data_IF_082657984391
#
_entry.id   IF_082657984391
#
_cell.length_a   1.000
_cell.length_b   1.000
_cell.length_c   1.000
_cell.angle_alpha   90.00
_cell.angle_beta   90.00
_cell.angle_gamma   90.00
#
_symmetry.space_group_name_H-M   'P 1'
#
loop_
_entity.id
_entity.type
_entity.pdbx_description
1 polymer ?
#
# COMPACT_ATOMS: atom_id res chain seq x y z
N UNK A 1 -0.40 4.68 20.26
CA UNK A 1 -0.51 5.67 20.05
C UNK A 1 -1.10 6.41 21.18
N UNK A 2 -0.13 7.20 22.12
CA UNK A 2 -0.75 8.42 23.44
C UNK A 2 -0.92 9.42 22.66
N UNK A 3 -1.97 9.76 22.68
CA UNK A 3 -2.52 11.54 22.26
C UNK A 3 -2.11 12.59 23.93
N UNK A 4 -1.91 13.50 23.70
CA UNK A 4 -1.81 14.22 24.92
C UNK A 4 -2.95 14.43 25.55
N UNK A 5 -2.65 13.75 26.85
CA UNK A 5 -3.73 13.73 27.96
C UNK A 5 -3.54 15.13 28.53
N UNK A 6 -4.36 16.25 29.00
CA UNK A 6 -4.61 16.88 29.45
C UNK A 6 -3.90 17.00 30.77
N UNK A 7 -4.09 16.00 31.54
CA UNK A 7 -3.69 16.37 32.73
C UNK A 7 -2.31 15.49 32.87
N UNK A 8 -1.75 14.83 32.12
CA UNK A 8 -0.51 14.44 32.38
C UNK A 8 0.54 14.95 31.68
N UNK A 9 0.12 15.89 30.95
CA UNK A 9 0.92 16.14 29.45
C UNK A 9 1.78 15.38 28.32
N UNK A 10 2.46 15.96 28.04
CA UNK A 10 2.40 15.54 26.55
C UNK A 10 3.28 14.15 26.50
N UNK A 11 3.08 12.75 26.31
CA UNK A 11 4.09 11.65 26.08
C UNK A 11 4.46 11.80 24.74
N UNK A 12 5.56 11.10 24.88
CA UNK A 12 6.65 11.01 24.20
C UNK A 12 5.97 9.65 22.71
N UNK A 13 5.65 9.65 21.69
CA UNK A 13 5.24 8.76 21.09
C UNK A 13 6.56 7.80 20.54
N UNK A 14 7.18 6.80 21.32
CA UNK A 14 8.43 6.12 20.92
C UNK A 14 8.59 5.92 19.30
N UNK A 15 9.55 5.12 19.28
CA UNK A 15 10.23 4.49 17.85
C UNK A 15 9.58 3.94 16.91
N UNK A 16 8.84 5.01 16.21
CA UNK A 16 7.86 3.28 15.20
C UNK A 16 8.68 2.42 14.78
N UNK A 17 8.18 1.40 14.75
CA UNK A 17 8.46 0.27 13.94
C UNK A 17 8.05 -0.82 13.15
N UNK A 18 8.68 -0.99 11.90
CA UNK A 18 7.84 -1.75 10.73
C UNK A 18 8.33 -3.06 11.15
N UNK A 19 6.70 -4.00 11.07
CA UNK A 19 6.42 -5.51 11.20
C UNK A 19 7.05 -5.76 10.06
N UNK A 20 7.17 -7.12 9.87
CA UNK A 20 7.48 -7.65 8.28
C UNK A 20 7.00 -9.32 8.73
N UNK A 21 5.92 -9.49 8.16
CA UNK A 21 4.88 -10.38 7.77
C UNK A 21 5.74 -11.58 7.31
N UNK A 22 5.23 -12.69 7.71
CA UNK A 22 6.24 -14.48 7.31
C UNK A 22 5.12 -15.08 6.31
N UNK A 23 4.05 -14.26 5.80
CA UNK A 23 2.81 -14.88 5.31
C UNK A 23 2.17 -15.80 5.85
N UNK A 24 2.33 -16.17 7.26
CA UNK A 24 1.47 -17.75 8.20
C UNK A 24 0.76 -16.89 9.00
N UNK A 25 0.71 -15.71 9.35
CA UNK A 25 0.58 -14.56 10.56
C UNK A 25 1.28 -14.11 11.60
N UNK A 26 2.21 -14.56 11.48
CA UNK A 26 3.53 -14.13 12.29
C UNK A 26 4.21 -13.03 11.96
N UNK A 27 4.91 -12.18 13.04
CA UNK A 27 5.05 -10.08 12.32
C UNK A 27 6.83 -10.56 12.98
N UNK A 28 7.94 -10.11 12.09
CA UNK A 28 9.36 -9.88 12.76
C UNK A 28 9.69 -8.14 12.99
N UNK A 29 9.90 -7.25 13.88
CA UNK A 29 10.30 -6.33 13.69
C UNK A 29 11.24 -5.98 13.00
N UNK A 30 11.61 -5.03 11.85
CA UNK A 30 12.50 -4.86 11.09
C UNK A 30 13.07 -2.97 11.77
N UNK A 31 14.27 -3.14 12.61
CA UNK A 31 14.97 -2.53 13.16
C UNK A 31 15.14 -1.49 12.32
N UNK A 32 15.33 0.40 12.40
CA UNK A 32 15.77 1.46 11.69
C UNK A 32 17.06 1.06 10.60
N UNK A 33 18.08 0.34 11.38
CA UNK A 33 19.23 -0.10 10.53
C UNK A 33 19.15 -0.93 9.28
N UNK A 34 17.86 -1.72 9.04
CA UNK A 34 17.75 -2.75 8.68
C UNK A 34 16.68 -2.53 7.31
N UNK A 35 15.66 -1.69 7.87
CA UNK A 35 14.58 -0.99 7.39
C UNK A 35 14.95 0.32 6.80
N UNK A 36 15.92 1.46 6.95
CA UNK A 36 15.79 2.42 6.86
C UNK A 36 14.48 3.28 7.47
N UNK A 37 13.88 3.08 8.24
CA UNK A 37 12.50 3.63 8.55
C UNK A 37 12.96 4.38 10.36
N UNK A 38 13.42 5.42 9.87
CA UNK A 38 13.78 6.40 11.51
C UNK A 38 12.80 7.32 11.57
N UNK A 39 11.57 6.97 12.49
CA UNK A 39 10.49 7.59 13.18
C UNK A 39 10.89 7.97 14.68
N UNK A 40 11.34 9.32 14.70
CA UNK A 40 11.60 9.39 16.62
C UNK A 40 10.56 9.82 17.25
N UNK A 41 9.14 10.72 16.30
CA UNK A 41 8.30 11.76 16.95
C UNK A 41 7.28 10.97 17.43
N UNK A 42 6.12 11.56 17.37
CA UNK A 42 4.58 11.65 17.64
C UNK A 42 4.11 11.45 16.58
N UNK A 43 4.60 10.09 15.74
CA UNK A 43 4.11 9.47 14.45
C UNK A 43 2.05 9.79 14.87
N UNK A 44 1.59 10.69 13.55
CA UNK A 44 0.10 10.27 13.90
C UNK A 44 -0.39 9.23 12.80
N UNK A 45 -0.17 9.81 11.36
CA UNK A 45 -0.69 9.24 10.48
C UNK A 45 0.81 8.81 9.30
N UNK A 46 0.06 7.61 8.72
CA UNK A 46 0.81 7.52 7.88
C UNK A 46 0.23 7.01 6.22
N UNK A 47 1.04 7.18 4.99
CA UNK A 47 0.34 7.27 3.87
C UNK A 47 1.13 6.43 2.89
N UNK A 48 1.02 5.64 1.74
CA UNK A 48 1.38 4.91 0.95
C UNK A 48 0.89 5.51 -0.54
N UNK A 49 2.25 6.29 -1.11
CA UNK A 49 2.06 6.25 -2.40
C UNK A 49 3.02 6.44 -3.34
N UNK A 50 3.09 6.49 -4.45
CA UNK A 50 4.07 6.47 -5.35
C UNK A 50 4.37 8.38 -6.20
N UNK A 51 5.03 8.87 -5.24
CA UNK A 51 4.96 9.94 -4.84
C UNK A 51 6.48 10.81 -6.02
N UNK A 52 7.10 10.02 -6.17
CA UNK A 52 8.62 10.21 -7.40
C UNK A 52 7.51 9.64 -9.18
N UNK A 53 7.06 8.85 -8.88
CA UNK A 53 6.44 8.45 -10.18
C UNK A 53 7.85 7.22 -10.19
N UNK A 54 8.19 6.45 -9.75
CA UNK A 54 9.00 5.75 -10.28
C UNK A 54 8.41 4.06 -10.18
N UNK A 55 7.09 4.30 -9.84
CA UNK A 55 6.35 2.63 -10.08
C UNK A 55 6.79 1.94 -8.29
N UNK A 56 7.19 2.52 -7.48
CA UNK A 56 7.56 1.69 -6.35
C UNK A 56 6.68 2.56 -5.20
N UNK A 57 6.35 1.75 -3.85
CA UNK A 57 5.24 3.00 -2.66
C UNK A 57 6.24 3.14 -2.29
N UNK A 58 6.35 4.92 -1.62
CA UNK A 58 6.75 5.42 -1.16
C UNK A 58 6.05 5.85 0.32
N UNK A 59 6.80 6.05 1.43
CA UNK A 59 5.88 6.29 2.47
C UNK A 59 6.03 7.60 3.27
N UNK A 60 4.56 8.56 3.27
CA UNK A 60 4.69 9.60 3.98
C UNK A 60 4.52 8.96 5.34
N UNK A 61 4.87 10.12 6.40
CA UNK A 61 4.11 10.08 7.68
C UNK A 61 4.52 11.33 8.55
N UNK A 62 3.15 11.84 8.75
CA UNK A 62 2.54 12.95 9.58
C UNK A 62 3.22 12.79 11.31
N UNK A 63 3.71 13.36 11.79
CA UNK A 63 3.83 13.83 13.25
C UNK A 63 3.18 15.06 13.82
N UNK A 64 2.84 14.97 15.27
CA UNK A 64 2.31 15.75 15.80
C UNK A 64 3.28 16.89 16.67
N UNK A 65 3.52 18.18 16.01
CA UNK A 65 4.28 19.33 16.27
C UNK A 65 5.59 19.04 15.73
N UNK A 66 5.80 18.28 14.36
CA UNK A 66 6.49 17.46 13.69
C UNK A 66 6.78 17.97 12.07
N UNK A 67 7.74 17.25 11.81
CA UNK A 67 7.32 17.52 10.11
C UNK A 67 7.13 16.39 9.35
N UNK A 68 6.61 16.49 8.33
CA UNK A 68 6.23 15.05 7.66
C UNK A 68 7.45 14.76 7.18
N UNK A 69 7.79 13.40 7.61
CA UNK A 69 8.59 12.57 6.77
C UNK A 69 8.39 12.00 5.69
N UNK A 70 9.08 11.54 4.76
CA UNK A 70 9.12 11.34 3.76
C UNK A 70 10.58 9.82 3.09
N UNK A 71 9.77 8.85 2.78
CA UNK A 71 10.77 7.82 2.65
C UNK A 71 10.57 7.74 1.37
N UNK A 72 11.64 7.69 0.28
CA UNK A 72 11.70 6.66 -0.71
C UNK A 72 11.88 5.32 -0.82
N UNK A 73 11.41 4.50 -1.32
CA UNK A 73 11.66 2.97 -1.86
C UNK A 73 13.27 3.47 -2.75
N UNK A 74 14.06 2.70 -2.39
CA UNK A 74 15.18 2.67 -3.43
C UNK A 74 15.38 1.53 -4.04
N UNK A 75 14.00 0.28 -3.80
CA UNK A 75 13.94 -0.95 -4.21
C UNK A 75 14.76 -1.90 -4.68
N UNK A 76 15.82 -1.53 -3.27
CA UNK A 76 17.00 -3.19 -3.15
C UNK A 76 16.09 -3.94 -2.57
N UNK A 77 16.11 -5.32 -3.76
CA UNK A 77 15.58 -6.67 -2.84
C UNK A 77 14.14 -6.40 -2.88
N UNK A 78 13.29 -5.52 -3.31
CA UNK A 78 11.98 -5.35 -3.33
C UNK A 78 11.24 -5.82 -4.58
N UNK A 79 12.27 -6.39 -5.91
CA UNK A 79 11.77 -6.61 -7.32
C UNK A 79 10.93 -5.64 -7.72
N UNK A 80 10.04 -6.58 -8.75
CA UNK A 80 9.75 -5.55 -9.60
C UNK A 80 7.69 -5.28 -8.83
N UNK A 81 7.14 -4.29 -9.53
CA UNK A 81 5.57 -3.77 -9.25
C UNK A 81 4.68 -3.41 -10.23
N UNK A 82 3.56 -3.99 -9.70
CA UNK A 82 2.75 -3.71 -10.96
C UNK A 82 1.78 -2.57 -10.03
N UNK A 83 1.15 -1.83 -10.79
CA UNK A 83 -0.05 -0.58 -10.22
C UNK A 83 -0.88 -0.69 -11.22
N UNK A 84 -2.08 -0.88 -10.06
CA UNK A 84 -3.45 -0.65 -10.93
C UNK A 84 -4.24 -0.08 -11.20
N UNK A 85 -5.01 0.89 -12.06
CA UNK A 85 -5.72 1.60 -11.69
C UNK A 85 -6.82 1.50 -12.29
N UNK A 86 -7.79 1.59 -11.51
CA UNK A 86 -9.54 0.82 -11.31
C UNK A 86 -9.81 2.14 -11.96
N UNK A 87 -10.81 2.14 -13.07
CA UNK A 87 -11.52 3.06 -13.34
C UNK A 87 -13.42 3.33 -13.39
N UNK A 88 -13.49 3.18 -12.50
CA UNK A 88 -15.18 2.90 -11.99
C UNK A 88 -16.12 2.91 -12.79
N UNK A 89 -17.25 3.02 -13.10
CA UNK A 89 -18.71 3.62 -13.54
C UNK A 89 -18.97 4.91 -12.84
N UNK A 90 -19.83 5.95 -13.30
CA UNK A 90 -20.65 6.79 -12.79
C UNK A 90 -20.95 7.02 -10.88
N UNK A 91 -20.64 7.81 -10.24
CA UNK A 91 -20.61 7.42 -8.95
C UNK A 91 -19.51 7.02 -7.87
N UNK A 92 -18.46 6.35 -8.24
CA UNK A 92 -17.70 5.73 -7.98
C UNK A 92 -16.64 5.86 -9.24
N UNK A 93 -16.30 7.06 -9.23
CA UNK A 93 -15.06 6.67 -10.37
C UNK A 93 -13.29 5.52 -10.03
N UNK A 94 -13.34 6.31 -8.11
CA UNK A 94 -12.20 5.44 -7.68
C UNK A 94 -12.10 3.79 -8.00
N UNK A 95 -13.51 3.56 -8.30
CA UNK A 95 -13.97 1.78 -7.53
C UNK A 95 -13.67 1.62 -6.43
N UNK A 96 -14.04 2.06 -5.88
CA UNK A 96 -14.00 2.19 -4.27
C UNK A 96 -14.76 0.87 -3.64
N UNK A 97 -14.19 -0.18 -2.99
CA UNK A 97 -15.11 -1.57 -2.96
C UNK A 97 -14.98 -2.56 -3.84
N UNK A 98 -14.07 -2.22 -5.26
CA UNK A 98 -13.53 -2.95 -5.77
C UNK A 98 -12.52 -3.92 -5.27
N UNK A 99 -12.69 -5.18 -5.68
CA UNK A 99 -11.61 -6.38 -5.26
C UNK A 99 -11.02 -6.38 -6.41
N UNK A 100 -9.40 -6.35 -6.11
CA UNK A 100 -8.41 -7.24 -7.02
C UNK A 100 -7.82 -8.10 -6.67
N UNK A 101 -8.00 -9.16 -7.64
CA UNK A 101 -6.85 -11.18 -7.27
C UNK A 101 -6.03 -10.73 -8.41
N UNK A 102 -4.43 -11.12 -7.67
CA UNK A 102 -3.62 -11.55 -9.11
C UNK A 102 -3.23 -12.60 -8.82
N UNK A 103 -3.22 -13.31 -9.79
CA UNK A 103 -2.83 -15.04 -9.96
C UNK A 103 -1.38 -15.39 -10.27
N UNK A 104 -0.54 -15.69 -9.29
CA UNK A 104 1.27 -15.77 -10.06
C UNK A 104 0.62 -17.09 -10.91
N UNK A 105 2.31 -17.01 -11.29
CA UNK A 105 2.31 -18.58 -12.39
C UNK A 105 2.51 -19.67 -10.73
N UNK A 106 3.28 -19.44 -9.34
CA UNK A 106 3.51 -20.36 -8.38
C UNK A 106 1.91 -20.82 -8.08
N UNK A 107 1.08 -20.20 -8.77
CA UNK A 107 -0.65 -20.95 -7.73
C UNK A 107 -0.86 -19.77 -7.11
N UNK A 108 -0.07 -19.18 -5.89
CA UNK A 108 -0.38 -18.50 -5.12
C UNK A 108 -1.24 -17.02 -5.91
N UNK A 109 -1.68 -16.53 -4.56
CA UNK A 109 -2.94 -15.13 -4.77
C UNK A 109 -2.40 -13.78 -3.96
N UNK A 110 -1.90 -12.95 -4.70
CA UNK A 110 -2.51 -11.55 -3.91
C UNK A 110 -3.86 -10.67 -4.50
N UNK A 111 -4.49 -10.18 -2.88
CA UNK A 111 -5.31 -9.74 -2.86
C UNK A 111 -5.54 -8.44 -2.65
N UNK A 112 -6.13 -7.37 -3.05
CA UNK A 112 -6.64 -5.96 -2.50
C UNK A 112 -7.81 -5.45 -2.71
N UNK A 113 -8.11 -5.16 -2.09
CA UNK A 113 -9.34 -3.70 -2.27
C UNK A 113 -9.14 -2.99 -1.84
N UNK A 114 -9.92 -2.06 -2.75
CA UNK A 114 -9.65 -0.17 -3.26
C UNK A 114 -10.40 -0.30 -2.22
N UNK A 115 -10.20 0.36 -1.20
CA UNK A 115 -10.82 1.36 0.11
C UNK A 115 -10.64 3.00 -0.37
N UNK A 116 -11.42 3.61 0.75
CA UNK A 116 -11.14 5.07 0.67
C UNK A 116 -11.22 5.37 2.46
N UNK A 117 -10.40 5.82 2.84
CA UNK A 117 -9.79 6.69 4.10
C UNK A 117 -9.94 4.90 5.32
N UNK A 118 -8.82 4.23 5.02
CA UNK A 118 -8.25 3.50 5.46
C UNK A 118 -7.25 3.13 6.58
N UNK A 119 -6.46 5.28 6.27
CA UNK A 119 -5.55 5.19 7.74
C UNK A 119 -6.52 6.08 8.23
N UNK A 120 -5.90 6.08 9.80
CA UNK A 120 -5.70 7.37 11.27
C UNK A 120 -5.44 8.72 10.51
N UNK A 121 -6.46 9.85 9.87
CA UNK A 121 -6.31 11.27 9.21
C UNK A 121 -5.51 10.86 8.03
N UNK A 122 -5.48 9.98 7.40
CA UNK A 122 -4.98 9.90 6.05
C UNK A 122 -5.51 8.62 5.32
N UNK A 123 -5.22 8.61 3.96
CA UNK A 123 -5.36 7.68 2.87
C UNK A 123 -4.08 7.18 1.99
N UNK A 124 -3.95 6.33 1.75
CA UNK A 124 -2.83 5.77 1.17
C UNK A 124 -3.44 5.86 -0.30
N UNK A 125 -2.73 6.14 -1.64
CA UNK A 125 -3.44 5.47 -2.98
C UNK A 125 -4.18 4.47 -3.20
N UNK A 126 -5.17 5.14 -3.50
CA UNK A 126 -6.65 3.91 -4.21
C UNK A 126 -5.98 3.02 -4.96
N UNK A 127 -4.99 3.45 -5.64
CA UNK A 127 -4.52 2.51 -6.55
C UNK A 127 -3.43 1.11 -6.46
N UNK A 128 -4.00 -0.03 -6.14
CA UNK A 128 -3.38 -0.56 -5.65
C UNK A 128 -1.97 -1.33 -6.28
N UNK A 129 -1.06 -1.21 -5.54
CA UNK A 129 0.79 -1.65 -5.77
C UNK A 129 0.76 -2.78 -5.06
N UNK A 130 1.24 -4.05 -6.44
CA UNK A 130 1.13 -5.45 -6.11
C UNK A 130 2.89 -5.54 -6.13
N UNK A 131 3.17 -6.12 -5.23
CA UNK A 131 4.79 -6.39 -4.90
C UNK A 131 4.68 -7.84 -5.39
N UNK A 132 5.65 -7.76 -6.83
CA UNK A 132 5.32 -9.16 -7.46
C UNK A 132 7.09 -10.24 -6.99
N UNK A 133 8.31 -8.92 -6.64
CA UNK A 133 9.30 -9.53 -5.93
C UNK A 133 9.87 -10.40 -7.73
N UNK A 134 10.36 -11.57 -7.49
CA UNK A 134 10.62 -12.69 -9.04
C UNK A 134 9.17 -13.23 -9.87
N UNK A 135 8.08 -13.17 -9.05
CA UNK A 135 7.22 -13.64 -9.44
C UNK A 135 6.28 -13.47 -10.72
N UNK A 136 5.45 -13.68 -11.28
CA UNK A 136 5.12 -13.33 -12.86
C UNK A 136 3.44 -13.54 -12.28
N UNK A 137 3.25 -12.37 -12.96
CA UNK A 137 1.11 -12.55 -12.61
C UNK A 137 0.96 -13.11 -14.15
N UNK A 138 -0.22 -14.18 -14.12
CA UNK A 138 -0.68 -14.27 -14.99
C UNK A 138 -1.81 -14.18 -15.22
N UNK A 139 -2.52 -13.66 -14.30
CA UNK A 139 -4.28 -12.89 -14.36
C UNK A 139 -4.55 -12.30 -13.18
N UNK A 140 -5.04 -11.12 -13.77
CA UNK A 140 -5.82 -10.58 -13.16
C UNK A 140 -7.68 -10.48 -12.83
N UNK A 141 -8.08 -10.39 -12.19
CA UNK A 141 -9.23 -10.58 -12.08
C UNK A 141 -9.74 -9.45 -10.85
N UNK A 142 -11.01 -8.59 -11.15
CA UNK A 142 -11.43 -7.89 -10.69
C UNK A 142 -13.20 -7.91 -10.42
N UNK A 143 -13.26 -7.82 -9.16
CA UNK A 143 -14.92 -7.81 -8.44
C UNK A 143 -15.10 -6.38 -8.64
N UNK A 144 -15.67 -5.95 -9.31
CA UNK A 144 -16.50 -4.75 -9.02
C UNK A 144 -17.40 -4.28 -7.95
N UNK A 145 -17.65 -3.16 -7.26
CA UNK A 145 -18.62 -2.89 -6.38
C UNK A 145 -20.18 -3.39 -6.53
N UNK A 146 -20.59 -3.23 -7.85
CA UNK A 146 -21.59 -4.04 -8.28
C UNK A 146 -21.70 -5.15 -8.57
N UNK A 147 -20.87 -6.27 -7.91
CA UNK A 147 -20.86 -7.39 -8.20
C UNK A 147 -20.30 -8.02 -9.63
N UNK A 148 -20.36 -6.99 -10.56
CA UNK A 148 -19.39 -7.67 -11.79
C UNK A 148 -17.82 -7.79 -11.73
N UNK A 149 -17.46 -8.87 -12.72
CA UNK A 149 -16.26 -9.42 -12.94
C UNK A 149 -15.73 -8.91 -14.05
N UNK A 150 -14.58 -8.99 -14.11
CA UNK A 150 -13.73 -8.07 -15.01
C UNK A 150 -12.49 -9.24 -15.04
N UNK A 151 -12.06 -10.35 -16.14
CA UNK A 151 -10.04 -10.62 -15.98
C UNK A 151 -9.69 -10.54 -17.40
N UNK A 152 -8.19 -10.05 -16.92
CA UNK A 152 -7.47 -10.06 -17.93
C UNK A 152 -5.91 -10.71 -17.72
N UNK A 153 -5.64 -11.24 -18.92
CA UNK A 153 -4.50 -12.09 -19.19
C UNK A 153 -3.15 -11.54 -19.62
N UNK A 154 -3.46 -10.49 -20.42
CA UNK A 154 -2.64 -9.22 -20.54
C UNK A 154 -2.52 -8.62 -19.62
N UNK A 155 -1.29 -8.99 -19.03
CA UNK A 155 -0.21 -8.48 -17.71
C UNK A 155 0.66 -7.34 -17.87
N UNK A 156 1.68 -6.74 -17.43
CA UNK A 156 2.97 -6.45 -17.61
C UNK A 156 3.83 -6.67 -17.51
N UNK A 157 4.15 -8.19 -17.99
CA UNK A 157 5.29 -9.24 -17.82
C UNK A 157 6.48 -8.81 -16.92
N UNK A 158 6.31 -7.63 -16.69
CA UNK A 158 7.89 -7.35 -16.05
C UNK A 158 7.33 -6.09 -14.75
N UNK A 159 6.50 -5.70 -14.18
CA UNK A 159 6.35 -5.02 -13.26
C UNK A 159 5.50 -3.50 -14.91
N UNK A 160 5.19 -2.38 -14.21
CA UNK A 160 4.61 -1.37 -14.89
C UNK A 160 3.25 -0.76 -14.24
N UNK A 161 2.71 -0.72 -14.89
CA UNK A 161 0.55 -0.11 -14.60
C UNK A 161 -0.14 -0.75 -15.57
N UNK A 162 -1.32 -0.86 -15.15
CA UNK A 162 -2.14 -1.63 -15.82
C UNK A 162 -3.28 -0.91 -15.49
N UNK A 163 -4.06 -0.59 -16.39
CA UNK A 163 -5.47 0.71 -16.32
C UNK A 163 -7.01 -0.69 -16.87
N UNK A 164 -7.84 -0.34 -15.91
CA UNK A 164 -8.85 -1.14 -15.91
C UNK A 164 -10.01 -0.63 -15.78
N UNK A 165 -10.71 -0.55 -16.73
CA UNK A 165 -12.38 0.46 -16.91
C UNK A 165 -13.53 -0.86 -16.44
N UNK A 166 -14.19 -0.33 -15.72
CA UNK A 166 -15.51 -1.17 -15.08
C UNK A 166 -16.57 -1.27 -16.76
N UNK A 167 -16.76 -2.40 -16.93
CA UNK A 167 -17.62 -2.68 -17.68
C UNK A 167 -19.20 -1.76 -18.00
#
# INVERSE_FOLDING_TARGET
FYGPQFETGPYSGGLSVLLRGDGAGGFKPLMPDKSGLSVPGDATSATLADFNRDGRPDLLIAQNNGLVLTFESTGRGTGKFLKIALEGGNGNPSAVGARVTALLKTGKKIVHEVSDGGGYLSQSSSHPLITLGDEIVTKIIIRWPDGQVSETIEVPGQGGSLRITSP
#
